data_IF_336649669854
#
_entry.id   IF_336649669854
#
_cell.length_a   1.000
_cell.length_b   1.000
_cell.length_c   1.000
_cell.angle_alpha   90.00
_cell.angle_beta   90.00
_cell.angle_gamma   90.00
#
_symmetry.space_group_name_H-M   'P 1'
#
loop_
_entity.id
_entity.type
_entity.pdbx_description
1 polymer ?
#
# COMPACT_ATOMS: atom_id res chain seq x y z
N UNK A 1 -37.80 -8.02 -10.99
CA UNK A 1 -36.94 -7.46 -11.73
C UNK A 1 -37.07 -5.84 -10.65
N UNK A 2 -38.37 -5.26 -10.01
CA UNK A 2 -38.82 -4.66 -9.30
C UNK A 2 -38.18 -4.85 -8.09
N UNK A 3 -37.59 -5.81 -7.41
CA UNK A 3 -37.12 -6.19 -6.19
C UNK A 3 -35.26 -6.16 -5.98
N UNK A 4 -35.22 -6.48 -7.20
CA UNK A 4 -33.76 -6.42 -7.26
C UNK A 4 -33.00 -4.85 -7.18
N UNK A 5 -34.33 -3.92 -8.17
CA UNK A 5 -33.64 -2.51 -8.06
C UNK A 5 -34.16 -1.80 -6.56
N UNK A 6 -34.86 -1.91 -6.12
CA UNK A 6 -35.24 -1.56 -4.60
C UNK A 6 -33.93 -2.11 -3.95
N UNK A 7 -33.96 -3.35 -3.63
CA UNK A 7 -32.47 -3.91 -2.67
C UNK A 7 -30.95 -2.90 -3.28
N UNK A 8 -31.08 -2.50 -4.48
CA UNK A 8 -30.02 -1.83 -4.98
C UNK A 8 -29.79 -0.31 -4.76
N UNK A 9 -31.14 -0.22 -4.80
CA UNK A 9 -31.33 1.98 -4.31
C UNK A 9 -31.01 1.66 -2.54
N UNK A 10 -31.51 0.51 -1.98
CA UNK A 10 -31.02 0.43 -0.50
C UNK A 10 -29.47 0.60 0.15
N UNK A 11 -29.11 -0.42 -0.56
CA UNK A 11 -27.59 -0.85 -0.47
C UNK A 11 -26.58 0.68 -0.33
N UNK A 12 -26.93 1.55 -1.83
CA UNK A 12 -26.52 2.80 -2.38
C UNK A 12 -26.69 3.77 -0.88
N UNK A 13 -27.81 4.03 0.02
CA UNK A 13 -28.57 4.79 0.52
C UNK A 13 -27.52 4.50 1.83
N UNK A 14 -27.86 2.95 2.55
CA UNK A 14 -26.90 2.84 3.61
C UNK A 14 -25.20 2.80 3.30
N UNK A 15 -24.27 2.46 2.11
CA UNK A 15 -23.37 3.36 2.34
C UNK A 15 -22.98 4.71 2.16
N UNK A 16 -23.83 5.05 1.18
CA UNK A 16 -23.38 6.60 1.68
C UNK A 16 -23.47 7.37 2.88
N UNK A 17 -24.49 6.83 3.76
CA UNK A 17 -25.23 7.25 5.32
C UNK A 17 -23.80 6.86 5.75
N UNK A 18 -23.39 5.43 5.82
CA UNK A 18 -21.96 4.79 6.70
C UNK A 18 -20.83 5.73 6.06
N UNK A 19 -20.71 6.20 5.30
CA UNK A 19 -19.83 7.17 4.73
C UNK A 19 -20.30 8.18 5.00
N UNK A 20 -21.08 9.03 5.36
CA UNK A 20 -21.21 10.59 6.32
C UNK A 20 -20.87 10.20 7.81
N UNK A 21 -21.44 9.25 8.23
CA UNK A 21 -21.05 9.08 9.65
C UNK A 21 -20.00 8.89 10.48
N UNK A 22 -19.26 8.27 9.07
CA UNK A 22 -17.35 7.53 9.20
C UNK A 22 -17.06 9.20 9.20
N UNK A 23 -17.12 9.73 8.19
CA UNK A 23 -16.53 11.20 7.81
C UNK A 23 -16.49 12.39 9.41
N UNK A 24 -18.39 12.07 9.37
CA UNK A 24 -18.67 13.17 10.45
C UNK A 24 -17.38 13.05 11.74
N UNK A 25 -17.54 11.28 11.88
CA UNK A 25 -16.64 10.96 13.39
C UNK A 25 -15.30 11.06 13.25
N UNK A 26 -14.53 11.12 12.01
CA UNK A 26 -12.98 11.82 11.62
C UNK A 26 -13.05 13.66 11.80
N UNK A 27 -13.79 14.23 11.59
CA UNK A 27 -13.81 15.30 11.86
C UNK A 27 -14.14 15.94 13.19
N UNK A 28 -14.57 15.36 14.29
CA UNK A 28 -15.26 15.34 15.59
C UNK A 28 -14.30 14.87 16.88
N UNK A 29 -13.39 14.02 16.61
CA UNK A 29 -12.30 13.37 17.20
C UNK A 29 -11.30 12.40 16.29
N UNK A 30 -10.96 13.32 15.75
CA UNK A 30 -9.50 12.91 14.65
C UNK A 30 -8.60 11.74 15.18
N UNK A 31 -7.95 11.98 16.44
CA UNK A 31 -7.43 11.24 17.05
C UNK A 31 -7.64 9.98 17.30
N UNK A 32 -8.96 9.64 18.08
CA UNK A 32 -10.02 8.33 18.63
C UNK A 32 -9.96 7.62 17.07
N UNK A 33 -10.47 8.43 15.75
CA UNK A 33 -10.65 7.39 14.76
C UNK A 33 -9.58 6.86 13.72
N UNK A 34 -8.43 8.23 14.01
CA UNK A 34 -7.55 7.35 13.24
C UNK A 34 -6.83 5.98 13.31
N UNK A 35 -6.49 6.57 15.36
CA UNK A 35 -6.47 5.28 16.06
C UNK A 35 -6.58 3.99 15.74
N UNK A 36 -8.35 3.67 15.93
CA UNK A 36 -9.16 2.57 15.26
C UNK A 36 -8.75 2.15 14.01
N UNK A 37 -8.80 2.91 13.09
CA UNK A 37 -8.27 2.33 11.70
C UNK A 37 -6.13 1.91 11.84
N UNK A 38 -5.56 2.57 12.47
CA UNK A 38 -4.50 2.37 12.43
C UNK A 38 -4.12 1.14 13.11
N UNK A 39 -4.79 0.63 14.40
CA UNK A 39 -4.85 -0.89 14.81
C UNK A 39 -5.05 -2.00 13.86
N UNK A 40 -5.69 -1.91 12.77
CA UNK A 40 -6.35 -2.56 11.40
C UNK A 40 -4.71 -3.07 11.38
N UNK A 41 -3.98 -2.33 11.23
CA UNK A 41 -2.52 -2.39 10.53
C UNK A 41 -1.24 -3.21 11.16
N UNK A 42 -0.86 -4.57 10.92
CA UNK A 42 0.64 -4.74 11.94
C UNK A 42 2.04 -3.61 11.82
N UNK A 43 1.78 -3.47 13.00
CA UNK A 43 2.95 -2.36 14.12
C UNK A 43 3.68 -3.36 14.19
N UNK A 44 5.57 -3.17 14.17
CA UNK A 44 6.56 -3.64 15.17
C UNK A 44 6.27 -2.66 16.07
N UNK A 45 6.38 -1.66 16.48
CA UNK A 45 6.44 -1.07 17.64
C UNK A 45 5.24 -0.18 17.51
N UNK A 46 4.11 -0.36 18.69
CA UNK A 46 2.61 0.89 18.23
C UNK A 46 3.15 2.10 18.62
N UNK A 47 2.45 2.94 18.69
CA UNK A 47 2.50 4.62 18.42
C UNK A 47 2.62 5.18 20.08
N UNK A 48 3.01 5.82 20.57
CA UNK A 48 3.23 6.64 21.45
C UNK A 48 1.86 7.92 21.53
N UNK A 49 2.17 8.82 20.69
CA UNK A 49 1.23 9.83 20.59
C UNK A 49 -0.16 9.04 18.77
N UNK A 50 -0.86 9.66 18.73
CA UNK A 50 -1.42 9.16 17.48
C UNK A 50 -1.32 10.64 16.80
N UNK A 51 -1.36 11.66 16.92
CA UNK A 51 -0.98 13.14 16.20
C UNK A 51 -0.47 14.11 17.30
N UNK A 52 0.96 14.43 16.67
CA UNK A 52 1.55 15.77 17.17
C UNK A 52 1.33 17.40 16.13
N UNK A 53 0.61 17.97 16.45
CA UNK A 53 0.00 19.05 15.83
C UNK A 53 0.47 20.65 16.02
N UNK A 54 1.77 20.36 15.11
CA UNK A 54 2.40 21.66 15.86
C UNK A 54 2.74 22.56 14.24
N UNK A 55 1.36 23.61 13.99
CA UNK A 55 1.43 23.95 12.71
C UNK A 55 2.79 24.73 12.31
N UNK A 56 2.74 24.50 10.95
CA UNK A 56 2.43 23.69 9.36
C UNK A 56 2.77 22.28 9.36
N UNK A 57 3.17 21.59 10.81
CA UNK A 57 3.64 20.39 10.50
C UNK A 57 2.84 20.08 11.28
N UNK A 58 2.60 18.31 10.95
CA UNK A 58 1.90 17.52 11.74
C UNK A 58 2.83 16.05 11.61
N UNK A 59 3.07 15.12 13.02
CA UNK A 59 3.36 13.93 13.13
C UNK A 59 2.40 13.07 13.53
N UNK A 60 2.07 11.98 12.83
CA UNK A 60 1.37 10.90 13.09
C UNK A 60 1.75 9.87 13.65
N UNK A 61 1.23 9.20 13.99
CA UNK A 61 1.41 7.74 14.99
C UNK A 61 3.39 7.80 16.11
N UNK A 62 3.60 9.06 16.95
CA UNK A 62 4.81 9.55 16.82
C UNK A 62 5.17 8.11 17.48
N UNK A 63 6.62 7.98 17.42
CA UNK A 63 7.17 6.07 18.00
C UNK A 63 6.82 4.70 16.91
N UNK A 64 5.52 4.95 16.74
CA UNK A 64 4.98 4.30 15.98
C UNK A 64 6.14 3.25 14.84
N UNK A 65 6.00 2.33 14.65
CA UNK A 65 6.82 1.18 13.49
C UNK A 65 6.04 0.04 12.94
N UNK A 66 6.12 0.10 11.52
CA UNK A 66 6.00 -0.28 10.72
C UNK A 66 6.05 -0.51 9.93
N UNK A 67 6.28 -1.82 8.83
CA UNK A 67 6.60 -2.11 7.46
C UNK A 67 5.25 -2.15 6.28
N UNK A 68 5.62 -1.52 5.26
CA UNK A 68 4.74 -0.99 4.47
C UNK A 68 4.53 -2.68 3.94
N UNK A 69 5.94 -3.08 3.23
CA UNK A 69 5.52 -4.05 2.56
C UNK A 69 4.90 -5.27 3.01
N UNK A 70 5.32 -5.38 4.54
CA UNK A 70 4.90 -6.53 5.50
C UNK A 70 3.27 -6.71 5.41
N UNK A 71 3.03 -4.89 5.36
CA UNK A 71 1.06 -4.92 5.65
C UNK A 71 0.89 -5.59 4.24
N UNK A 72 1.26 -4.96 3.25
CA UNK A 72 0.64 -4.84 1.99
C UNK A 72 0.91 -6.33 1.78
N UNK A 73 1.64 -7.10 2.02
CA UNK A 73 2.13 -8.76 1.80
C UNK A 73 2.08 -9.55 2.52
N UNK A 74 2.57 -9.72 3.60
CA UNK A 74 2.82 -11.33 4.74
C UNK A 74 1.42 -11.50 5.30
N UNK A 75 0.55 -10.68 5.60
CA UNK A 75 -0.77 -11.04 6.07
C UNK A 75 -1.22 -12.25 5.44
N UNK A 76 -1.59 -12.10 3.79
CA UNK A 76 -2.56 -12.67 3.03
C UNK A 76 -1.52 -13.90 2.78
N UNK A 77 -0.13 -14.51 3.48
CA UNK A 77 0.10 -15.36 3.02
C UNK A 77 -0.49 -16.72 4.00
N UNK A 78 -0.92 -15.96 5.04
CA UNK A 78 -1.19 -17.04 6.08
C UNK A 78 -3.26 -17.64 5.63
N UNK A 79 -3.17 -16.89 4.88
CA UNK A 79 -4.77 -17.07 4.37
C UNK A 79 -4.93 -17.51 3.50
N UNK A 80 -6.21 -18.00 2.87
CA UNK A 80 -6.87 -18.06 1.38
C UNK A 80 -6.14 -17.33 -0.02
N UNK A 81 -6.12 -16.02 0.53
CA UNK A 81 -5.47 -15.04 0.37
C UNK A 81 -4.46 -14.87 -0.76
N UNK A 82 -3.64 -15.64 -0.52
CA UNK A 82 -2.23 -15.98 -1.00
C UNK A 82 -2.33 -16.02 -2.48
N UNK A 83 -3.50 -16.82 -2.98
CA UNK A 83 -4.21 -17.36 -4.52
C UNK A 83 -4.73 -16.31 -5.03
N UNK A 84 -5.00 -15.30 -4.53
CA UNK A 84 -5.97 -14.03 -4.47
C UNK A 84 -5.45 -13.44 -6.16
N UNK A 85 -5.31 -13.08 -7.47
CA UNK A 85 -5.04 -12.20 -7.89
C UNK A 85 -4.52 -11.12 -6.86
N UNK A 86 -3.42 -10.42 -6.95
CA UNK A 86 -3.01 -9.08 -6.48
C UNK A 86 -3.46 -8.08 -7.25
N UNK A 87 -2.57 -8.10 -8.60
CA UNK A 87 -2.96 -7.27 -9.78
C UNK A 87 -3.45 -7.90 -10.95
N UNK A 88 -3.52 -7.80 -11.86
CA UNK A 88 -3.72 -7.83 -13.26
C UNK A 88 -3.16 -6.79 -14.37
N UNK A 89 -2.21 -7.65 -14.95
CA UNK A 89 -1.27 -6.74 -16.09
C UNK A 89 -1.97 -7.10 -17.60
N UNK A 90 -1.80 -5.85 -18.06
CA UNK A 90 -1.96 -5.95 -19.89
C UNK A 90 -1.25 -5.37 -20.26
N UNK A 91 -0.24 -5.56 -21.13
CA UNK A 91 0.28 -5.14 -21.90
C UNK A 91 0.38 -4.27 -22.96
N UNK A 92 0.78 -3.16 -23.85
CA UNK A 92 0.63 -2.47 -24.62
C UNK A 92 0.14 -3.26 -26.20
N UNK A 93 0.97 -5.02 -25.92
CA UNK A 93 0.37 -5.35 -27.55
C UNK A 93 -0.12 -6.51 -26.80
N UNK A 94 -1.06 -6.13 -25.81
CA UNK A 94 -2.05 -7.20 -25.66
C UNK A 94 -1.55 -8.08 -24.34
N UNK A 95 -0.72 -8.32 -24.70
CA UNK A 95 -0.57 -9.07 -23.49
C UNK A 95 -1.35 -9.41 -22.11
N UNK A 96 -1.66 -10.73 -21.22
CA UNK A 96 -1.72 -10.33 -20.05
C UNK A 96 -1.42 -11.31 -19.24
N UNK A 97 -0.95 -10.72 -17.83
CA UNK A 97 -0.81 -11.72 -16.90
C UNK A 97 -0.96 -11.31 -15.48
N UNK A 98 -1.78 -12.61 -14.61
CA UNK A 98 -2.01 -12.41 -13.62
C UNK A 98 -1.43 -12.92 -12.48
N UNK A 99 -1.13 -11.91 -11.34
CA UNK A 99 -0.14 -12.52 -10.73
C UNK A 99 -0.96 -11.79 -9.65
N UNK A 100 -0.38 -13.72 -8.56
CA UNK A 100 -0.71 -13.59 -7.06
C UNK A 100 -0.27 -13.04 -6.06
N UNK A 101 -0.99 -12.84 -4.63
CA UNK A 101 -0.02 -12.40 -3.81
C UNK A 101 0.73 -13.01 -3.21
N UNK A 102 1.00 -14.88 -3.28
CA UNK A 102 2.08 -15.00 -3.41
C UNK A 102 3.08 -15.08 -4.03
N UNK A 103 2.93 -15.19 -5.64
CA UNK A 103 3.83 -14.58 -6.64
C UNK A 103 4.32 -13.33 -6.11
N UNK A 104 4.05 -12.24 -5.85
CA UNK A 104 4.33 -10.79 -5.38
C UNK A 104 5.05 -11.04 -4.39
N UNK A 105 5.04 -11.75 -3.20
CA UNK A 105 5.18 -12.10 -2.04
C UNK A 105 6.92 -12.50 -2.18
N UNK A 106 6.52 -13.75 -3.20
CA UNK A 106 7.93 -14.24 -3.72
C UNK A 106 8.68 -13.63 -3.67
N UNK A 107 8.52 -13.15 -5.38
CA UNK A 107 9.23 -12.18 -5.74
C UNK A 107 9.87 -10.71 -5.78
N UNK A 108 8.38 -10.40 -4.76
CA UNK A 108 9.50 -8.99 -3.62
C UNK A 108 10.64 -9.94 -2.90
N UNK A 109 10.48 -10.65 -2.18
CA UNK A 109 11.39 -11.03 -1.16
C UNK A 109 12.90 -11.30 -1.82
N UNK A 110 12.72 -12.10 -3.07
CA UNK A 110 13.93 -12.60 -4.18
C UNK A 110 14.41 -10.93 -4.21
N UNK A 111 13.72 -9.89 -5.12
CA UNK A 111 14.09 -8.45 -5.31
C UNK A 111 14.52 -7.90 -4.00
N UNK A 112 14.27 -7.94 -3.01
CA UNK A 112 14.69 -7.23 -1.77
C UNK A 112 16.34 -8.16 -1.42
N UNK A 113 16.41 -9.12 -1.55
CA UNK A 113 17.50 -9.69 -1.46
C UNK A 113 18.77 -9.65 -2.02
N UNK A 114 18.11 -9.13 -3.21
CA UNK A 114 19.28 -8.75 -4.25
C UNK A 114 19.67 -7.07 -4.35
N UNK A 115 18.65 -6.04 -3.95
CA UNK A 115 19.06 -5.25 -3.65
C UNK A 115 19.87 -5.32 -2.44
N UNK A 116 19.74 -6.07 -1.41
CA UNK A 116 20.96 -5.83 0.21
C UNK A 116 22.13 -6.69 -0.65
N UNK A 117 22.14 -7.78 -1.33
CA UNK A 117 23.46 -7.94 -2.36
C UNK A 117 24.33 -6.89 -2.88
N UNK A 118 23.53 -6.24 -3.59
CA UNK A 118 24.03 -4.14 -4.22
C UNK A 118 24.32 -3.49 -3.29
N UNK A 119 24.48 -4.28 -1.86
CA UNK A 119 24.85 -3.20 -1.07
C UNK A 119 23.85 -2.25 -0.36
N UNK A 120 22.38 -2.23 -0.77
CA UNK A 120 21.71 -1.25 -0.65
C UNK A 120 21.37 -1.31 1.06
N UNK A 121 20.97 -0.50 1.70
CA UNK A 121 20.41 -0.43 3.19
C UNK A 121 19.07 0.34 3.53
N UNK A 122 18.98 0.24 5.04
CA UNK A 122 18.13 0.94 5.64
C UNK A 122 17.73 2.73 5.00
N UNK A 123 17.56 3.27 4.31
CA UNK A 123 17.61 4.73 4.03
C UNK A 123 18.30 5.30 2.80
N UNK A 124 18.85 4.49 2.32
CA UNK A 124 19.19 4.57 0.85
C UNK A 124 18.35 4.94 -0.30
N UNK A 125 18.43 5.76 -0.69
CA UNK A 125 17.57 6.31 -2.05
C UNK A 125 17.80 5.57 -3.29
N UNK A 126 16.57 4.91 -3.77
CA UNK A 126 16.49 4.03 -4.91
C UNK A 126 15.38 4.48 -6.00
N UNK A 127 16.01 4.75 -6.59
CA UNK A 127 15.87 5.64 -8.37
C UNK A 127 15.19 4.29 -9.09
N UNK A 128 13.46 4.53 -9.16
CA UNK A 128 13.10 2.88 -10.02
C UNK A 128 12.62 4.00 -11.37
N UNK A 129 13.28 3.50 -12.67
CA UNK A 129 12.89 4.43 -14.01
C UNK A 129 12.65 2.80 -14.57
N UNK A 130 11.38 2.37 -14.79
CA UNK A 130 10.85 1.34 -15.40
C UNK A 130 9.34 1.91 -16.06
N UNK A 131 9.02 1.13 -16.96
CA UNK A 131 7.71 1.33 -17.96
C UNK A 131 6.62 0.16 -16.73
N UNK A 132 5.53 0.61 -16.98
CA UNK A 132 4.71 -0.30 -16.64
C UNK A 132 4.40 -1.86 -16.58
N UNK A 133 5.60 -2.65 -16.27
CA UNK A 133 6.02 -4.25 -16.36
C UNK A 133 5.63 -4.30 -14.97
N UNK A 134 5.17 -5.74 -14.52
CA UNK A 134 4.84 -6.48 -13.50
C UNK A 134 5.80 -6.83 -12.25
N UNK A 135 7.06 -6.31 -13.16
CA UNK A 135 8.60 -6.21 -12.26
C UNK A 135 8.51 -4.83 -11.55
N UNK A 136 7.91 -3.69 -11.84
CA UNK A 136 7.42 -2.25 -11.28
C UNK A 136 6.84 -2.83 -9.71
N UNK A 137 6.39 -2.67 -9.55
CA UNK A 137 5.41 -2.83 -8.33
C UNK A 137 6.43 -4.06 -7.15
N UNK A 138 7.11 -5.05 -7.77
CA UNK A 138 7.92 -5.96 -6.84
C UNK A 138 8.88 -5.14 -6.79
N UNK A 139 9.74 -4.08 -7.76
CA UNK A 139 10.75 -3.04 -6.89
C UNK A 139 10.37 -2.36 -6.07
N UNK A 140 9.26 -1.43 -5.89
CA UNK A 140 8.44 -0.77 -5.41
C UNK A 140 8.73 -1.33 -3.79
N UNK A 141 7.82 -2.55 -3.41
CA UNK A 141 7.27 -3.61 -2.16
C UNK A 141 9.05 -3.90 -2.04
N UNK A 142 9.96 -4.51 -2.53
CA UNK A 142 11.07 -4.67 -2.56
C UNK A 142 12.36 -3.81 -1.39
N UNK A 143 12.23 -2.05 -2.05
CA UNK A 143 12.68 -1.09 -1.46
C UNK A 143 11.99 -0.60 0.03
N UNK A 144 10.43 -0.99 -0.20
CA UNK A 144 9.60 -0.93 0.99
C UNK A 144 10.24 -1.59 2.12
N UNK A 145 10.19 -2.96 2.02
CA UNK A 145 10.50 -4.38 2.50
C UNK A 145 11.83 -3.79 3.47
N UNK A 146 13.32 -3.64 2.55
CA UNK A 146 14.48 -3.27 3.13
C UNK A 146 14.37 -1.64 3.68
N UNK A 147 13.25 -0.75 4.09
CA UNK A 147 13.22 0.35 4.35
C UNK A 147 14.33 1.36 3.44
N UNK A 148 14.18 0.96 2.41
CA UNK A 148 14.85 1.68 1.14
C UNK A 148 13.47 2.79 0.78
N UNK A 149 13.52 4.28 0.89
CA UNK A 149 12.65 4.96 0.63
C UNK A 149 13.14 5.02 -1.11
N UNK A 150 12.02 5.11 -1.92
CA UNK A 150 12.31 4.98 -3.35
C UNK A 150 11.74 6.43 -4.31
N UNK A 151 12.52 6.61 -5.20
CA UNK A 151 11.30 7.32 -6.38
C UNK A 151 11.35 6.71 -7.73
N UNK A 152 9.91 7.32 -8.32
CA UNK A 152 9.42 7.00 -9.40
C UNK A 152 9.66 7.77 -10.47
N UNK A 153 10.20 7.64 -11.48
CA UNK A 153 10.85 8.25 -12.26
C UNK A 153 9.83 7.67 -14.03
N UNK A 154 8.76 8.70 -14.52
CA UNK A 154 8.24 7.81 -15.68
C UNK A 154 9.19 7.40 -16.68
N UNK A 155 8.62 6.33 -17.47
CA UNK A 155 9.77 6.29 -18.19
C UNK A 155 9.69 6.74 -19.76
N UNK A 156 8.93 8.07 -20.21
CA UNK A 156 8.72 8.38 -20.87
C UNK A 156 9.06 9.97 -21.13
N UNK A 157 10.10 9.90 -19.56
CA UNK A 157 11.19 11.28 -19.76
C UNK A 157 12.68 10.79 -20.26
N UNK A 158 13.35 11.54 -20.61
CA UNK A 158 14.97 11.94 -21.31
C UNK A 158 15.44 11.42 -20.40
N UNK A 159 16.78 10.65 -20.89
CA UNK A 159 17.96 11.08 -19.87
C UNK A 159 18.55 12.24 -19.33
N UNK A 160 18.09 13.68 -19.81
CA UNK A 160 18.31 14.57 -19.03
C UNK A 160 16.99 15.26 -17.96
N UNK A 161 16.24 14.27 -17.84
CA UNK A 161 15.17 14.56 -16.84
C UNK A 161 15.57 13.86 -15.44
N UNK A 162 16.71 12.61 -15.60
CA UNK A 162 17.63 11.94 -14.40
C UNK A 162 18.55 12.68 -14.10
#
# INVERSE_FOLDING_TARGET
MADSANQQVDNRTRLVQRYLAQHQQSLRDIESFWAEIARRLSWHRGWDQVLNWDPPFARWFVGGQLNASQNALDGHMKTWRKNKAAFLWEGEPGDRRTVTYQELYRTTNQFANVLRQLGVKKGDAVALYLPMVPEFPVAMLACARIGAPFTVIFSGFSSKAL
#
